data_IF_766174540246
#
_entry.id   IF_766174540246
#
_cell.length_a   1.000
_cell.length_b   1.000
_cell.length_c   1.000
_cell.angle_alpha   90.00
_cell.angle_beta   90.00
_cell.angle_gamma   90.00
#
_symmetry.space_group_name_H-M   'P 1'
#
loop_
_entity.id
_entity.type
_entity.pdbx_description
1 polymer ?
#
# COMPACT_ATOMS: atom_id res chain seq x y z
N UNK A 1 21.76 -2.19 -4.42
CA UNK A 1 22.09 -0.61 -4.53
C UNK A 1 21.28 -0.03 -4.08
N UNK A 2 21.97 0.24 -2.69
CA UNK A 2 21.22 1.37 -1.76
C UNK A 2 20.68 2.50 -2.30
N UNK A 3 21.15 2.83 -3.60
CA UNK A 3 20.63 4.22 -4.42
C UNK A 3 19.22 4.53 -4.56
N UNK A 4 18.25 2.93 -5.34
CA UNK A 4 17.36 3.42 -5.35
C UNK A 4 16.16 3.83 -4.44
N UNK A 5 15.81 3.20 -3.48
CA UNK A 5 15.13 3.72 -2.39
C UNK A 5 15.17 5.21 -1.94
N UNK A 6 16.63 5.21 -1.73
CA UNK A 6 16.65 7.17 -1.53
C UNK A 6 16.35 7.97 -2.68
N UNK A 7 16.27 7.39 -4.08
CA UNK A 7 15.81 8.24 -5.21
C UNK A 7 14.24 8.37 -5.42
N UNK A 8 13.79 7.08 -5.13
CA UNK A 8 12.11 7.13 -5.19
C UNK A 8 11.93 7.70 -4.18
N UNK A 9 11.95 8.13 -2.44
CA UNK A 9 11.74 9.10 -1.98
C UNK A 9 11.78 10.08 -1.69
N UNK A 10 13.02 10.64 -2.32
CA UNK A 10 13.82 11.88 -2.54
C UNK A 10 12.25 12.45 -3.73
N UNK A 11 12.66 11.92 -4.87
CA UNK A 11 11.62 12.09 -5.82
C UNK A 11 10.18 12.57 -5.53
N UNK A 12 9.69 11.47 -4.77
CA UNK A 12 8.35 11.93 -4.08
C UNK A 12 8.15 13.07 -3.12
N UNK A 13 9.18 13.12 -2.41
CA UNK A 13 9.56 14.31 -1.89
C UNK A 13 9.31 15.30 -2.41
N UNK A 14 10.47 15.79 -3.48
CA UNK A 14 10.98 16.56 -4.23
C UNK A 14 9.29 16.79 -5.07
N UNK A 15 8.54 15.72 -5.56
CA UNK A 15 7.45 16.01 -6.15
C UNK A 15 6.03 16.33 -5.30
N UNK A 16 5.77 16.29 -4.16
CA UNK A 16 4.90 16.74 -3.47
C UNK A 16 5.41 18.07 -2.74
N UNK A 17 6.91 18.47 -2.79
CA UNK A 17 7.16 19.91 -2.35
C UNK A 17 7.56 21.02 -3.58
N UNK A 18 7.06 20.20 -4.87
CA UNK A 18 6.88 20.90 -6.04
C UNK A 18 5.73 20.71 -6.35
N UNK A 19 4.59 20.33 -5.78
CA UNK A 19 2.82 20.99 -5.93
C UNK A 19 2.46 21.94 -4.77
N UNK A 20 3.60 21.84 -4.15
CA UNK A 20 3.40 23.05 -2.63
C UNK A 20 4.11 24.03 -2.91
N UNK A 21 3.17 25.24 -4.24
CA UNK A 21 3.69 26.45 -4.63
C UNK A 21 2.50 27.65 -4.14
N UNK A 22 1.34 27.18 -3.67
CA UNK A 22 0.45 27.60 -3.72
C UNK A 22 -0.17 27.94 -1.92
N UNK A 23 -1.16 28.53 -1.28
CA UNK A 23 -1.31 28.58 -0.39
C UNK A 23 -2.13 27.19 -0.06
N UNK A 24 -2.67 26.88 -0.79
CA UNK A 24 -3.92 25.70 -0.63
C UNK A 24 -2.89 24.47 -0.62
N UNK A 25 -2.25 24.18 -0.98
CA UNK A 25 -0.58 23.32 -0.88
C UNK A 25 0.03 23.21 0.60
N UNK A 26 0.05 24.11 1.13
CA UNK A 26 0.85 23.86 2.45
C UNK A 26 -0.73 23.76 3.42
N UNK A 27 -1.67 23.90 3.37
CA UNK A 27 -2.75 23.05 3.94
C UNK A 27 -2.54 21.57 3.78
N UNK A 28 -2.54 21.27 2.49
CA UNK A 28 -2.52 19.74 2.16
C UNK A 28 -0.91 18.80 2.72
N UNK A 29 0.26 19.63 2.64
CA UNK A 29 1.29 19.01 2.97
C UNK A 29 1.43 18.86 4.45
N UNK A 30 0.18 19.79 5.05
CA UNK A 30 0.09 19.81 6.88
C UNK A 30 -1.02 18.58 7.35
N UNK A 31 -1.27 17.77 6.20
CA UNK A 31 -2.68 17.30 6.57
C UNK A 31 -2.47 15.87 7.19
N UNK A 32 -3.13 15.33 8.36
CA UNK A 32 -2.68 14.36 9.08
C UNK A 32 -2.33 12.65 8.37
N UNK A 33 -3.42 12.85 7.14
CA UNK A 33 -3.19 11.75 5.84
C UNK A 33 -2.30 11.74 5.25
N UNK A 34 -1.39 12.99 4.94
CA UNK A 34 -0.11 13.13 3.91
C UNK A 34 0.78 12.55 4.84
N UNK A 35 1.05 13.18 6.03
CA UNK A 35 2.27 12.66 6.90
C UNK A 35 2.01 11.18 7.55
N UNK A 36 0.91 10.68 7.54
CA UNK A 36 0.71 9.10 7.88
C UNK A 36 1.54 8.48 6.68
N UNK A 37 1.35 8.18 5.15
CA UNK A 37 2.02 8.40 4.21
C UNK A 37 3.64 8.27 4.44
N UNK A 38 3.90 9.62 4.45
CA UNK A 38 4.78 9.95 4.73
C UNK A 38 5.92 9.45 5.47
N UNK A 39 4.96 9.29 7.11
CA UNK A 39 6.22 7.91 8.37
C UNK A 39 6.04 6.62 7.40
N UNK A 40 4.73 5.94 6.67
CA UNK A 40 5.17 4.77 6.00
C UNK A 40 5.96 4.88 4.74
N UNK A 41 5.88 5.40 4.04
CA UNK A 41 7.19 6.02 3.49
C UNK A 41 8.96 5.86 3.62
N UNK A 42 8.96 6.21 5.05
CA UNK A 42 10.05 6.64 5.76
C UNK A 42 10.69 5.06 6.72
N UNK A 43 9.36 4.61 6.71
CA UNK A 43 9.80 2.90 7.54
C UNK A 43 10.20 2.11 6.62
N UNK A 44 9.06 1.98 5.22
CA UNK A 44 9.30 0.92 4.56
C UNK A 44 10.54 1.17 3.62
N UNK A 45 10.44 2.47 3.27
CA UNK A 45 11.32 2.79 2.08
C UNK A 45 12.52 3.43 2.52
N UNK A 46 12.86 3.84 3.35
CA UNK A 46 13.83 4.28 4.30
C UNK A 46 14.92 3.88 4.20
N UNK A 47 16.53 4.27 5.11
CA UNK A 47 17.87 3.56 3.95
C UNK A 47 17.97 2.35 5.31
N UNK A 48 16.89 2.30 6.19
CA UNK A 48 17.25 1.19 7.34
C UNK A 48 15.72 0.11 7.16
N UNK A 49 15.20 0.03 6.05
CA UNK A 49 14.17 -0.69 6.05
C UNK A 49 15.05 -2.39 5.86
N UNK A 50 14.32 -3.32 6.11
CA UNK A 50 14.88 -4.82 6.19
C UNK A 50 14.85 -5.36 4.63
N UNK A 51 15.21 -4.74 3.44
CA UNK A 51 15.12 -5.02 2.36
C UNK A 51 15.83 -6.47 2.06
N UNK A 52 17.05 -7.02 2.78
CA UNK A 52 17.83 -8.12 2.02
C UNK A 52 16.61 -8.98 3.20
N UNK A 53 16.41 -9.24 4.52
CA UNK A 53 15.74 -10.07 5.26
C UNK A 53 14.40 -10.52 4.59
N UNK A 54 13.76 -9.54 4.10
CA UNK A 54 12.46 -9.84 3.37
C UNK A 54 12.42 -10.47 1.73
N UNK A 55 13.75 -9.98 1.30
CA UNK A 55 14.10 -10.89 -0.04
C UNK A 55 14.74 -12.43 0.01
N UNK A 56 15.08 -12.29 1.43
CA UNK A 56 15.18 -14.04 1.75
C UNK A 56 14.25 -14.81 2.42
N UNK A 57 13.66 -13.61 2.87
CA UNK A 57 12.33 -14.68 3.14
C UNK A 57 10.87 -15.24 2.03
N UNK A 58 11.13 -14.10 0.96
CA UNK A 58 10.03 -14.58 0.11
C UNK A 58 11.06 -15.31 -0.95
N UNK A 59 12.48 -15.42 -1.02
CA UNK A 59 12.50 -16.62 -2.32
C UNK A 59 12.54 -17.36 -1.81
N UNK A 60 12.23 -18.38 -0.35
CA UNK A 60 11.86 -19.49 -0.51
C UNK A 60 10.62 -19.40 -0.95
N UNK A 61 9.45 -18.94 -1.76
CA UNK A 61 7.94 -18.91 -1.82
C UNK A 61 8.07 -18.61 -3.36
N UNK A 62 8.87 -17.51 -3.81
CA UNK A 62 8.79 -16.59 -5.12
C UNK A 62 10.00 -17.02 -6.01
N UNK A 63 9.64 -17.86 -7.03
CA UNK A 63 10.65 -18.15 -8.13
C UNK A 63 10.77 -16.85 -9.38
N UNK A 64 11.54 -16.40 -9.93
CA UNK A 64 11.79 -15.97 -11.38
C UNK A 64 10.70 -15.86 -12.32
N UNK A 65 9.95 -14.70 -12.40
CA UNK A 65 8.90 -15.32 -13.76
C UNK A 65 7.55 -15.82 -12.68
N UNK A 66 7.63 -15.65 -11.55
CA UNK A 66 5.95 -16.27 -10.56
C UNK A 66 5.08 -14.86 -11.15
N UNK A 67 4.14 -15.29 -10.72
CA UNK A 67 2.82 -14.73 -11.05
C UNK A 67 2.46 -14.40 -9.45
N UNK A 68 2.45 -13.19 -8.73
CA UNK A 68 2.09 -13.07 -7.55
C UNK A 68 1.08 -11.71 -6.63
N UNK A 69 0.61 -11.93 -6.34
CA UNK A 69 -0.72 -11.01 -5.66
C UNK A 69 -0.33 -10.50 -4.12
N UNK A 70 0.09 -9.08 -4.21
CA UNK A 70 -0.13 -7.92 -2.98
C UNK A 70 -0.89 -7.63 -2.52
N UNK A 71 -2.14 -8.19 -1.49
CA UNK A 71 -3.46 -7.67 -1.60
C UNK A 71 -2.95 -6.96 0.21
N UNK A 72 -3.78 -5.55 -0.35
CA UNK A 72 -2.95 -4.51 1.06
C UNK A 72 -1.48 -4.23 0.79
N UNK A 73 -1.02 -3.38 -1.02
CA UNK A 73 0.12 -3.14 -1.02
C UNK A 73 0.67 -2.24 0.13
N UNK A 74 -0.59 -1.07 0.72
CA UNK A 74 0.19 -0.33 0.90
C UNK A 74 1.06 0.87 0.47
N UNK A 75 2.02 0.85 1.21
CA UNK A 75 3.50 1.92 0.60
C UNK A 75 4.47 0.99 -0.76
N UNK A 76 4.10 -0.42 -0.71
CA UNK A 76 4.65 -1.17 -2.19
C UNK A 76 6.04 -1.57 -1.68
N UNK A 77 6.05 -2.14 -0.25
CA UNK A 77 7.96 -2.55 -0.11
C UNK A 77 7.72 -3.95 -0.53
N UNK A 78 6.85 -4.96 -0.08
CA UNK A 78 6.24 -6.12 -0.42
C UNK A 78 6.30 -6.10 -2.28
N UNK A 79 6.08 -5.29 -3.16
CA UNK A 79 6.16 -5.15 -4.29
C UNK A 79 7.46 -5.20 -4.77
N UNK A 80 8.40 -3.74 -4.23
CA UNK A 80 9.80 -4.13 -4.20
C UNK A 80 10.52 -5.08 -4.40
N UNK A 81 10.05 -5.84 -3.01
CA UNK A 81 10.79 -7.49 -3.08
C UNK A 81 10.49 -7.96 -4.14
N UNK A 82 9.34 -8.34 -4.35
CA UNK A 82 8.92 -9.71 -5.54
C UNK A 82 9.67 -8.84 -6.68
N UNK A 83 9.41 -7.69 -7.44
CA UNK A 83 10.07 -7.32 -8.29
C UNK A 83 11.81 -7.47 -8.39
N UNK A 84 12.13 -7.34 -7.51
CA UNK A 84 13.59 -8.21 -7.24
C UNK A 84 13.79 -9.71 -7.45
N UNK A 85 13.30 -10.24 -7.25
CA UNK A 85 13.07 -11.28 -7.03
C UNK A 85 12.72 -12.04 -8.42
N UNK A 86 12.25 -11.33 -9.53
CA UNK A 86 11.81 -11.24 -10.72
C UNK A 86 10.58 -11.52 -10.71
N UNK A 87 9.23 -11.61 -10.23
CA UNK A 87 8.24 -12.02 -10.35
C UNK A 87 7.22 -10.63 -10.95
N UNK A 88 6.46 -11.52 -11.56
CA UNK A 88 4.79 -10.15 -11.62
C UNK A 88 4.25 -9.95 -11.22
N UNK A 89 3.77 -9.11 -10.51
CA UNK A 89 3.23 -8.64 -9.21
C UNK A 89 1.45 -7.91 -10.08
N UNK A 90 0.36 -8.30 -9.47
CA UNK A 90 -0.75 -7.76 -8.64
C UNK A 90 -1.22 -6.93 -7.30
N UNK A 91 -1.20 -5.68 -7.33
CA UNK A 91 -1.27 -5.35 -6.55
C UNK A 91 -2.57 -4.23 -6.11
N UNK A 92 -3.17 -4.76 -4.76
CA UNK A 92 -4.23 -4.21 -4.58
C UNK A 92 -4.03 -2.97 -3.66
N UNK A 93 -4.60 -1.61 -3.64
CA UNK A 93 -4.36 -1.12 -2.34
C UNK A 93 -5.76 -0.07 -2.94
N UNK A 94 -6.79 -0.07 -1.49
CA UNK A 94 -7.59 0.56 -1.66
C UNK A 94 -7.92 2.34 -1.69
N UNK A 95 -6.51 2.76 -0.36
CA UNK A 95 -6.71 3.79 0.07
C UNK A 95 -5.91 4.67 -0.76
N UNK A 96 -6.79 5.81 -1.29
CA UNK A 96 -6.73 6.71 -2.40
C UNK A 96 -4.61 7.36 -2.44
N UNK A 97 -4.37 7.88 -1.34
CA UNK A 97 -3.44 8.30 -0.94
C UNK A 97 -2.10 7.74 -1.03
N UNK A 98 -2.50 6.00 -0.48
CA UNK A 98 -1.32 5.36 -0.28
C UNK A 98 -1.13 4.52 -2.24
N UNK A 99 -2.68 3.93 -2.94
CA UNK A 99 -2.46 3.93 -4.31
C UNK A 99 -1.74 5.03 -5.40
N UNK A 100 -1.94 6.46 -4.55
CA UNK A 100 -1.32 7.57 -5.69
C UNK A 100 0.48 7.48 -5.42
N UNK A 101 0.45 6.84 -3.96
CA UNK A 101 2.41 6.53 -3.91
C UNK A 101 2.73 5.46 -4.47
N UNK A 102 1.93 4.29 -4.56
CA UNK A 102 2.58 3.33 -5.44
C UNK A 102 2.60 3.34 -6.73
N UNK A 103 1.74 3.99 -7.38
CA UNK A 103 1.71 4.41 -8.41
C UNK A 103 2.88 5.43 -9.07
N UNK A 104 3.93 6.42 -8.29
CA UNK A 104 4.40 7.02 -8.19
C UNK A 104 5.63 6.07 -8.44
N UNK A 105 5.73 5.11 -7.52
CA UNK A 105 6.82 4.17 -7.17
C UNK A 105 6.98 3.17 -8.50
N UNK A 106 6.18 2.72 -8.54
CA UNK A 106 5.59 1.35 -9.43
C UNK A 106 4.89 1.57 -10.55
N UNK A 107 4.23 2.58 -10.83
CA UNK A 107 3.05 2.72 -11.82
C UNK A 107 3.70 2.58 -13.49
N UNK A 108 5.56 2.82 -13.43
CA UNK A 108 6.21 2.53 -14.64
C UNK A 108 7.04 1.16 -14.87
N UNK A 109 6.78 0.07 -14.12
CA UNK A 109 7.35 -0.77 -14.06
C UNK A 109 6.15 -2.02 -15.06
N UNK A 110 6.62 -2.55 -16.17
CA UNK A 110 5.73 -3.23 -17.07
C UNK A 110 5.02 -4.08 -16.26
N UNK A 111 5.62 -5.38 -15.33
CA UNK A 111 5.54 -6.07 -14.77
C UNK A 111 4.57 -6.10 -13.39
N UNK A 112 4.39 -4.66 -13.05
CA UNK A 112 3.67 -4.25 -11.83
C UNK A 112 1.82 -3.73 -12.76
N UNK A 113 0.99 -4.62 -12.29
CA UNK A 113 -0.48 -4.17 -12.16
C UNK A 113 -0.81 -3.75 -11.17
N UNK A 114 -1.41 -2.32 -10.53
CA UNK A 114 -2.20 -1.72 -9.31
C UNK A 114 -3.38 -1.72 -9.47
N UNK A 115 -4.08 -2.02 -8.65
CA UNK A 115 -5.40 -1.73 -8.31
C UNK A 115 -5.83 -0.98 -7.25
N UNK A 116 -6.38 -0.18 -7.45
CA UNK A 116 -7.58 0.99 -6.39
C UNK A 116 -8.62 0.03 -5.63
N UNK A 117 -8.60 -0.70 -5.40
CA UNK A 117 -9.54 -1.57 -5.05
C UNK A 117 -9.55 -2.46 -3.81
N UNK A 118 -10.35 -3.10 -2.99
CA UNK A 118 -9.99 -4.53 -2.22
C UNK A 118 -10.50 -5.72 -2.12
N UNK A 119 -10.16 -6.46 -1.75
CA UNK A 119 -10.40 -7.57 -2.60
C UNK A 119 -11.29 -8.10 -0.95
N UNK A 120 -12.41 -8.52 -1.35
CA UNK A 120 -13.65 -9.31 -0.40
C UNK A 120 -14.52 -10.67 -0.94
N UNK A 121 -15.43 -11.19 0.08
CA UNK A 121 -16.17 -12.37 -0.44
C UNK A 121 -16.95 -12.05 -1.67
N UNK A 122 -17.78 -10.81 -1.79
CA UNK A 122 -18.54 -10.65 -2.93
C UNK A 122 -18.61 -9.29 -3.22
N UNK A 123 -17.99 -9.04 -4.83
CA UNK A 123 -18.02 -7.76 -5.49
C UNK A 123 -18.84 -6.71 -5.39
N UNK A 124 -18.80 -5.63 -5.49
CA UNK A 124 -19.58 -4.58 -4.88
C UNK A 124 -18.53 -3.01 -4.36
N UNK A 125 -19.35 -2.11 -3.94
CA UNK A 125 -18.97 -0.91 -3.02
C UNK A 125 -19.25 -1.14 -1.96
N UNK A 126 -18.06 -0.63 -1.15
CA UNK A 126 -18.05 -1.03 0.81
C UNK A 126 -17.58 0.62 1.10
N UNK A 127 -17.85 1.04 2.34
CA UNK A 127 -17.21 1.88 3.05
C UNK A 127 -15.95 1.21 3.42
N UNK A 128 -14.96 1.90 3.66
CA UNK A 128 -12.97 1.97 4.31
C UNK A 128 -13.29 2.73 4.87
N UNK A 129 -13.20 2.09 6.26
CA UNK A 129 -12.55 3.04 7.63
C UNK A 129 -10.96 3.61 7.47
N UNK A 130 -11.22 4.27 7.22
CA UNK A 130 -9.22 5.07 7.14
C UNK A 130 -9.18 5.84 8.52
N UNK A 131 -7.94 5.27 8.93
CA UNK A 131 -7.06 5.96 9.63
C UNK A 131 -5.95 6.98 9.17
N UNK A 132 -6.31 8.29 9.33
CA UNK A 132 -5.43 9.29 8.27
C UNK A 132 -3.76 9.21 9.00
N UNK A 133 -4.01 8.75 10.30
CA UNK A 133 -2.78 9.17 10.96
C UNK A 133 -1.77 8.14 10.68
N UNK A 134 -2.23 6.91 10.82
CA UNK A 134 -1.55 5.31 10.86
C UNK A 134 -2.71 4.43 9.79
N UNK A 135 -2.28 4.80 8.39
CA UNK A 135 -2.93 3.96 7.15
C UNK A 135 -2.60 2.63 7.01
N UNK A 136 -2.31 1.99 8.11
CA UNK A 136 -1.89 0.76 8.28
C UNK A 136 -3.28 -0.18 8.55
N UNK A 137 -4.25 0.84 10.12
CA UNK A 137 -4.71 0.18 10.72
C UNK A 137 -6.19 0.04 10.16
N UNK A 138 -6.51 0.86 8.63
CA UNK A 138 -7.37 0.99 7.83
C UNK A 138 -8.08 0.02 7.52
N UNK A 139 -9.20 -0.25 7.82
CA UNK A 139 -10.14 -1.47 7.33
C UNK A 139 -11.72 -1.32 6.50
N UNK A 140 -12.16 -2.25 6.28
CA UNK A 140 -13.44 -2.65 5.60
C UNK A 140 -14.27 -3.13 7.11
N UNK A 141 -13.91 -3.32 7.82
CA UNK A 141 -14.63 -4.04 9.38
C UNK A 141 -15.05 -2.94 10.00
N UNK A 142 -16.53 -2.58 10.20
CA UNK A 142 -16.89 -1.62 10.87
C UNK A 142 -16.86 -2.66 12.79
N UNK A 143 -17.27 -4.04 12.72
CA UNK A 143 -16.36 -4.71 13.83
C UNK A 143 -15.37 -4.38 14.63
N UNK A 144 -14.36 -4.46 14.07
CA UNK A 144 -13.28 -4.70 14.24
C UNK A 144 -13.17 -3.06 14.42
N UNK A 145 -13.26 -2.17 13.97
CA UNK A 145 -13.55 -0.17 14.73
C UNK A 145 -14.16 -0.58 15.93
N UNK A 146 -15.59 -1.02 16.42
CA UNK A 146 -15.80 -1.04 17.61
C UNK A 146 -15.24 -1.82 18.42
N UNK A 147 -14.61 -2.98 18.23
CA UNK A 147 -13.95 -3.76 19.17
C UNK A 147 -12.51 -3.08 19.41
N UNK A 148 -12.02 -2.18 18.61
CA UNK A 148 -10.36 -1.36 18.89
C UNK A 148 -10.94 -0.60 19.49
N UNK A 149 -11.67 0.17 19.75
CA UNK A 149 -12.68 1.53 20.66
C UNK A 149 -12.27 0.97 22.02
N UNK A 150 -11.40 1.81 22.90
CA UNK A 150 -11.07 1.18 24.27
C UNK A 150 -10.29 0.40 24.64
N UNK A 151 -9.94 -0.93 23.66
CA UNK A 151 -8.86 -1.53 23.84
C UNK A 151 -7.55 -1.49 23.87
N UNK A 152 -6.84 -2.19 24.94
CA UNK A 152 -5.19 -1.86 25.47
C UNK A 152 -4.36 -1.65 24.57
N UNK A 153 -4.22 -0.64 23.95
CA UNK A 153 -2.90 -0.60 22.89
C UNK A 153 -3.50 0.17 21.51
N UNK A 154 -5.02 0.56 22.06
CA UNK A 154 -5.22 1.30 20.43
C UNK A 154 -6.21 2.20 21.06
N UNK A 155 -5.83 2.57 22.16
CA UNK A 155 -6.54 4.04 22.38
C UNK A 155 -6.08 5.46 21.65
N UNK A 156 -4.76 5.49 20.98
CA UNK A 156 -4.84 6.50 19.66
C UNK A 156 -4.88 5.85 18.76
N UNK A 157 -5.81 5.39 18.27
CA UNK A 157 -6.43 4.65 17.30
C UNK A 157 -7.48 5.45 16.49
N UNK A 158 -7.56 6.51 15.77
CA UNK A 158 -8.93 7.26 15.48
C UNK A 158 -9.58 6.81 13.87
N UNK A 159 -10.01 5.86 13.43
CA UNK A 159 -10.75 6.05 12.25
C UNK A 159 -11.62 7.30 11.89
N UNK A 160 -10.83 8.22 11.46
CA UNK A 160 -11.66 9.92 11.24
C UNK A 160 -12.02 9.83 9.69
N UNK A 161 -11.63 8.85 8.55
CA UNK A 161 -12.40 8.92 7.46
C UNK A 161 -12.87 8.18 7.09
N UNK A 162 -14.27 8.36 6.37
CA UNK A 162 -14.73 6.58 5.06
C UNK A 162 -14.61 7.18 3.94
N UNK A 163 -14.32 6.18 3.09
CA UNK A 163 -13.68 6.27 1.77
C UNK A 163 -14.73 5.30 0.88
N UNK A 164 -15.94 5.46 -0.25
CA UNK A 164 -15.78 4.55 -0.71
C UNK A 164 -15.11 3.77 -1.41
N UNK A 165 -15.07 2.49 -1.61
CA UNK A 165 -14.05 1.69 -2.31
C UNK A 165 -14.96 0.64 -3.51
N UNK A 166 -14.19 0.25 -4.70
CA UNK A 166 -15.08 -1.14 -5.27
C UNK A 166 -14.15 -2.34 -4.69
N UNK A 167 -15.06 -3.00 -4.36
CA UNK A 167 -14.21 -4.72 -3.63
C UNK A 167 -14.59 -5.13 -5.00
N UNK A 168 -13.25 -6.30 -4.94
CA UNK A 168 -13.29 -7.32 -6.47
C UNK A 168 -13.24 -9.12 -5.41
N UNK A 169 -13.77 -10.04 -6.13
CA UNK A 169 -12.96 -10.84 -5.29
C UNK A 169 -12.07 -11.70 -5.70
N UNK A 170 -11.04 -12.65 -4.83
CA UNK A 170 -9.99 -13.07 -4.84
C UNK A 170 -9.90 -14.04 -6.45
N UNK A 171 -11.48 -14.70 -6.71
CA UNK A 171 -11.43 -15.49 -7.47
C UNK A 171 -11.34 -14.93 -9.10
N UNK A 172 -11.64 -13.43 -8.90
CA UNK A 172 -12.18 -12.38 -10.27
C UNK A 172 -10.84 -12.47 -10.45
N UNK A 173 -9.72 -12.17 -9.51
CA UNK A 173 -8.35 -11.28 -9.86
C UNK A 173 -8.18 -12.74 -10.50
N UNK A 174 -7.76 -14.04 -9.93
CA UNK A 174 -7.39 -15.27 -10.70
C UNK A 174 -8.19 -15.48 -12.23
N UNK A 175 -9.23 -15.47 -12.00
CA UNK A 175 -9.81 -15.57 -13.35
C UNK A 175 -9.38 -14.65 -14.54
N UNK A 176 -8.72 -13.72 -14.14
CA UNK A 176 -8.51 -12.02 -15.12
C UNK A 176 -7.15 -12.10 -15.03
N UNK A 177 -6.11 -12.45 -13.96
CA UNK A 177 -4.53 -12.25 -14.26
C UNK A 177 -4.06 -13.73 -14.47
N UNK A 178 -4.76 -14.98 -14.10
CA UNK A 178 -4.13 -16.22 -14.02
C UNK A 178 -3.80 -16.74 -12.25
N UNK A 179 -3.79 -18.02 -12.29
CA UNK A 179 -2.88 -18.58 -11.16
C UNK A 179 -2.07 -18.16 -10.25
N UNK A 180 -2.00 -17.50 -9.20
CA UNK A 180 -0.51 -17.00 -7.84
C UNK A 180 -0.22 -18.11 -8.08
N UNK A 181 1.84 -18.03 -8.20
CA UNK A 181 2.38 -19.44 -7.38
C UNK A 181 2.22 -18.73 -5.83
N UNK A 182 2.18 -17.23 -5.36
CA UNK A 182 2.41 -16.52 -4.11
C UNK A 182 1.29 -15.59 -3.58
N UNK A 183 0.36 -15.60 -2.73
CA UNK A 183 -0.84 -14.28 -2.49
C UNK A 183 -0.22 -14.48 -0.86
N UNK A 184 0.34 -13.11 -0.69
CA UNK A 184 0.03 -11.77 0.82
C UNK A 184 -0.93 -10.82 0.87
N UNK A 185 -1.88 -11.18 1.71
CA UNK A 185 -2.55 -10.90 2.39
C UNK A 185 -2.50 -9.88 3.39
N UNK A 186 -3.23 -8.93 3.89
CA UNK A 186 -2.91 -7.94 5.21
C UNK A 186 -4.29 -7.30 5.32
#
# INVERSE_FOLDING_TARGET
SVVAGSAAFRKISRLLQKSARSKWDIDVMSSPALQGVIRSLRIYHGPHAPRDAMDQLYRLFVEPGALVFDIGAHVGDRISSFRRLGARVIAVEPQPLLFSALNHIHGRDPLVELLDRAVGSDAGVRELFVNTTNPTVSTLSEEFVNQARGARGWEDQIWDGRVPIEIVTLDGLIARYGTPSFIKID
#
